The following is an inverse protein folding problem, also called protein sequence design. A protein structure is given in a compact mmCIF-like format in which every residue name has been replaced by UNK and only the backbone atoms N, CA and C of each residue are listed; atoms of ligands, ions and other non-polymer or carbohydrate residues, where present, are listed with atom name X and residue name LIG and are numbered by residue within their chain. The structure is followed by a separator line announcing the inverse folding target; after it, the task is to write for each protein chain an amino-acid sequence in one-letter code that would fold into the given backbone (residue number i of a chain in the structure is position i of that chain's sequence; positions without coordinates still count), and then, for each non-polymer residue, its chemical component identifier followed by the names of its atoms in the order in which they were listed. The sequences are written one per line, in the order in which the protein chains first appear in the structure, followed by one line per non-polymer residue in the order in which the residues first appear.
data_IF_925957369539
#
_entry.id   IF_925957369539
#
_cell.length_a   1.000
_cell.length_b   1.000
_cell.length_c   1.000
_cell.angle_alpha   90.00
_cell.angle_beta   90.00
_cell.angle_gamma   90.00
#
_symmetry.space_group_name_H-M   'P 1'
#
loop_
_entity.id
_entity.type
_entity.pdbx_description
1 polymer ?
#
# COMPACT_ATOMS: atom_id res chain seq x y z
N UNK A 1 -7.56 16.05 10.06
CA UNK A 1 -7.42 15.05 9.61
C UNK A 1 -6.21 15.43 8.71
N UNK A 2 -5.22 14.77 9.12
CA UNK A 2 -3.45 15.17 8.36
C UNK A 2 -2.27 13.78 9.00
N UNK A 3 -2.64 12.95 9.59
CA UNK A 3 -1.64 11.92 10.31
C UNK A 3 -1.10 11.06 9.18
N UNK A 4 -1.38 11.01 7.88
CA UNK A 4 -0.63 10.35 7.10
C UNK A 4 -0.14 10.99 6.07
N UNK A 5 -0.13 12.26 5.63
CA UNK A 5 0.55 13.47 5.50
C UNK A 5 1.61 13.77 5.74
N UNK A 6 1.47 13.55 7.28
CA UNK A 6 2.70 14.31 7.37
C UNK A 6 4.26 13.11 7.84
N UNK A 7 3.58 11.62 8.30
CA UNK A 7 4.50 10.44 8.01
C UNK A 7 5.08 9.70 6.65
N UNK A 8 4.90 10.54 5.64
CA UNK A 8 5.33 10.48 4.41
C UNK A 8 5.79 11.41 3.54
N UNK A 9 6.87 11.07 3.16
CA UNK A 9 7.61 12.47 2.73
C UNK A 9 7.61 12.76 1.12
N UNK A 10 6.63 11.32 0.13
CA UNK A 10 6.50 11.64 -1.00
C UNK A 10 5.17 11.61 -1.15
N UNK A 11 4.35 12.54 -2.08
CA UNK A 11 3.24 13.23 -2.09
C UNK A 11 2.29 12.16 -3.44
N UNK A 12 3.03 11.54 -4.17
CA UNK A 12 2.67 10.12 -5.00
C UNK A 12 2.03 9.01 -4.00
N UNK A 13 2.17 8.39 -3.57
CA UNK A 13 2.19 7.78 -2.78
C UNK A 13 0.88 8.26 -1.86
N UNK A 14 0.61 9.10 -1.25
CA UNK A 14 -0.85 9.92 -0.81
C UNK A 14 -1.88 9.74 -2.01
N UNK A 15 -1.64 10.55 -3.52
CA UNK A 15 -2.45 10.44 -4.21
C UNK A 15 -2.91 8.86 -4.70
N UNK A 16 -1.74 8.06 -4.88
CA UNK A 16 -2.09 6.28 -5.27
C UNK A 16 -3.22 6.27 -4.09
N UNK A 17 -2.84 5.93 -2.60
CA UNK A 17 -3.76 5.47 -1.66
C UNK A 17 -4.87 6.40 -1.87
N UNK A 18 -5.03 8.03 -1.77
CA UNK A 18 -6.47 8.30 -1.66
C UNK A 18 -7.21 7.90 -3.09
N UNK A 19 -7.16 7.87 -4.41
CA UNK A 19 -7.38 7.17 -5.20
C UNK A 19 -7.99 5.49 -5.24
N UNK A 20 -7.14 5.12 -4.33
CA UNK A 20 -7.80 3.34 -4.01
C UNK A 20 -8.40 2.58 -3.23
N UNK A 21 -8.38 4.12 -1.97
CA UNK A 21 -9.43 4.32 -1.19
C UNK A 21 -10.89 4.95 -1.49
N UNK A 22 -10.68 5.76 -2.62
CA UNK A 22 -12.15 6.26 -3.42
C UNK A 22 -12.82 4.64 -4.36
N UNK A 23 -11.87 3.96 -4.58
CA UNK A 23 -12.23 3.25 -5.70
C UNK A 23 -12.34 1.79 -4.83
N UNK A 24 -11.71 1.13 -4.30
CA UNK A 24 -11.76 -0.14 -3.21
C UNK A 24 -12.24 0.08 -1.92
N UNK A 25 -12.17 1.07 -1.39
CA UNK A 25 -12.13 1.45 0.12
C UNK A 25 -13.71 0.58 0.60
N UNK A 26 -14.79 1.07 0.00
CA UNK A 26 -15.98 0.06 0.53
C UNK A 26 -15.75 -1.16 0.19
N UNK A 27 -15.45 -1.46 -0.41
CA UNK A 27 -14.75 -2.89 -0.82
C UNK A 27 -13.50 -3.49 0.56
N UNK A 28 -12.95 -3.22 0.65
CA UNK A 28 -11.72 -3.44 1.64
C UNK A 28 -11.91 -4.43 2.76
N UNK A 29 -11.96 -5.13 3.13
CA UNK A 29 -11.89 -5.91 4.27
C UNK A 29 -10.91 -5.83 5.49
N UNK A 30 -11.39 -6.50 6.77
CA UNK A 30 -10.53 -5.83 7.69
C UNK A 30 -9.51 -6.57 7.41
N UNK A 31 -8.73 -7.53 6.74
CA UNK A 31 -7.09 -8.22 6.95
C UNK A 31 -6.77 -7.43 5.82
N UNK A 32 -7.38 -7.19 4.80
CA UNK A 32 -6.69 -6.07 3.32
C UNK A 32 -6.83 -4.20 4.01
N UNK A 33 -7.36 -4.32 5.35
CA UNK A 33 -7.00 -3.05 6.19
C UNK A 33 -5.95 -3.13 6.79
N UNK A 34 -6.08 -4.23 7.75
CA UNK A 34 -4.64 -4.57 8.61
C UNK A 34 -3.31 -4.78 7.69
N UNK A 35 -3.22 -5.49 6.39
CA UNK A 35 -2.24 -5.40 5.85
C UNK A 35 -1.54 -4.06 4.90
N UNK A 36 -2.70 -3.26 4.64
CA UNK A 36 -2.44 -2.00 4.30
C UNK A 36 -2.29 -1.30 5.09
N UNK A 37 -2.26 -1.22 6.18
CA UNK A 37 -1.81 -0.69 7.63
C UNK A 37 -0.36 -1.27 7.66
N UNK A 38 0.03 -2.47 7.78
CA UNK A 38 1.30 -3.21 7.56
C UNK A 38 1.94 -2.63 6.34
N UNK A 39 2.08 -2.44 5.14
CA UNK A 39 2.63 -1.64 3.65
C UNK A 39 2.86 -0.05 4.25
N UNK A 40 1.93 0.35 5.23
CA UNK A 40 2.01 1.70 5.17
C UNK A 40 3.16 1.63 6.25
N UNK A 41 3.92 1.10 6.83
CA UNK A 41 4.45 1.28 7.57
C UNK A 41 6.25 0.77 7.37
N UNK A 42 5.89 0.70 6.28
CA UNK A 42 7.26 1.10 5.22
C UNK A 42 7.85 2.03 4.60
N UNK A 43 8.88 2.37 4.32
CA UNK A 43 9.47 3.69 3.78
C UNK A 43 8.81 4.08 2.56
N UNK A 44 8.78 5.01 2.10
CA UNK A 44 7.83 5.80 1.06
C UNK A 44 8.93 5.06 -0.40
N UNK A 45 9.91 4.85 -0.25
CA UNK A 45 10.59 4.45 -1.12
C UNK A 45 10.23 2.70 -1.46
N UNK A 46 9.96 1.58 -0.63
CA UNK A 46 9.99 0.68 -0.61
C UNK A 46 8.71 0.55 -0.86
N UNK A 47 7.63 1.32 -0.42
CA UNK A 47 6.44 1.14 -1.02
C UNK A 47 5.97 1.41 -2.41
N UNK A 48 6.50 2.47 -3.29
CA UNK A 48 6.43 2.95 -3.78
C UNK A 48 7.50 2.20 -5.46
N UNK A 49 8.50 1.32 -4.85
CA UNK A 49 9.26 0.35 -5.68
C UNK A 49 8.22 -1.00 -5.98
N UNK A 50 7.82 -1.72 -4.35
CA UNK A 50 6.14 -2.40 -4.54
C UNK A 50 5.34 -2.37 -5.45
N UNK A 51 5.21 -1.10 -5.43
CA UNK A 51 4.30 -0.41 -6.32
C UNK A 51 4.19 -0.43 -7.87
N UNK A 52 5.73 -0.16 -7.68
CA UNK A 52 6.31 -0.38 -9.74
C UNK A 52 6.79 -1.55 -10.12
N UNK A 53 6.31 -2.80 -9.07
CA UNK A 53 6.96 -4.03 -9.00
C UNK A 53 8.37 -4.37 -9.52
N UNK A 54 9.32 -3.34 -8.54
CA UNK A 54 10.49 -3.16 -9.26
C UNK A 54 11.25 -4.10 -7.60
N UNK A 55 10.60 -3.74 -6.88
CA UNK A 55 10.61 -4.71 -5.26
C UNK A 55 9.73 -5.51 -5.26
N UNK A 56 9.86 -7.01 -4.90
CA UNK A 56 8.94 -8.23 -4.24
C UNK A 56 8.88 -8.13 -2.65
N UNK A 57 7.58 -8.45 -2.50
CA UNK A 57 7.04 -8.38 -0.76
C UNK A 57 8.16 -9.15 0.14
N UNK A 58 8.55 -10.02 -0.69
CA UNK A 58 9.73 -10.86 0.08
C UNK A 58 11.08 -9.86 0.11
N UNK A 59 11.44 -9.41 -0.97
CA UNK A 59 12.76 -8.22 -0.64
C UNK A 59 12.65 -7.25 0.27
N UNK A 60 11.17 -6.30 0.28
CA UNK A 60 10.87 -5.81 1.23
C UNK A 60 10.89 -5.73 2.63
N UNK A 61 9.76 -6.92 3.30
CA UNK A 61 9.63 -7.47 4.37
C UNK A 61 8.59 -8.92 4.08
N UNK A 62 9.24 -10.07 4.28
CA UNK A 62 9.13 -11.26 4.27
C UNK A 62 8.08 -11.95 5.08
N UNK A 63 8.05 -10.84 6.42
CA UNK A 63 6.57 -11.25 7.16
C UNK A 63 4.94 -10.95 6.70
N UNK A 64 5.58 -9.62 5.79
CA UNK A 64 4.28 -8.92 4.95
C UNK A 64 3.84 -9.89 3.59
N UNK A 65 4.71 -10.79 3.13
CA UNK A 65 4.32 -11.72 2.06
C UNK A 65 3.32 -12.93 2.73
N UNK A 66 1.84 -12.14 2.73
CA UNK A 66 0.47 -13.03 2.73
C UNK A 66 -0.15 -12.92 1.70
N UNK A 67 -1.31 -13.74 1.75
CA UNK A 67 -2.18 -13.46 0.71
C UNK A 67 -2.85 -12.26 0.40
N UNK A 68 -3.28 -11.66 1.76
CA UNK A 68 -3.92 -10.24 1.90
C UNK A 68 -3.41 -9.05 1.10
N UNK A 69 -1.60 -9.28 1.88
CA UNK A 69 -1.03 -7.75 1.16
C UNK A 69 -0.89 -7.99 -0.28
N UNK A 70 -0.60 -9.17 -0.69
CA UNK A 70 -0.37 -9.50 -2.29
C UNK A 70 -1.47 -8.90 -3.03
N UNK A 71 -3.17 -9.56 -2.24
CA UNK A 71 -4.16 -9.16 -2.91
C UNK A 71 -4.38 -7.50 -3.02
N UNK A 72 -3.84 -7.04 -1.87
CA UNK A 72 -3.90 -5.08 -1.75
C UNK A 72 -3.11 -4.81 -2.44
N UNK A 73 -1.70 -5.44 -3.04
CA UNK A 73 -0.65 -4.69 -4.13
C UNK A 73 -1.17 -5.10 -5.37
N UNK A 74 -1.96 -6.29 -5.68
CA UNK A 74 -2.83 -6.10 -7.17
C UNK A 74 -3.46 -5.31 -7.14
N UNK A 75 -4.61 -4.96 -6.38
CA UNK A 75 -5.33 -3.90 -6.27
C UNK A 75 -4.90 -2.48 -6.61
N UNK A 76 -4.27 -2.14 -5.77
CA UNK A 76 -3.08 -1.04 -5.80
C UNK A 76 -2.28 -0.87 -7.50
N UNK A 77 -1.87 -1.79 -7.71
CA UNK A 77 -1.18 -1.88 -9.16
C UNK A 77 -2.65 -1.89 -10.54
N UNK A 78 -3.60 -2.01 -10.13
CA UNK A 78 -4.88 -2.00 -11.05
C UNK A 78 -5.02 -0.49 -11.02
N UNK A 79 -4.99 0.68 -10.07
CA UNK A 79 -5.11 1.85 -10.02
C UNK A 79 -4.60 2.41 -10.70
N UNK A 80 -3.43 2.49 -12.07
CA UNK A 80 -2.52 2.98 -13.09
C UNK A 80 -3.64 3.64 -13.87
#
# INVERSE_FOLDING_TARGET
MLRWRCRRGLLENDLFLERFFERHGPRVNAAQAQALSQLMELGDHDLLDLQLARKTLAQVNPALDNADTREVLSLLRENR
#
